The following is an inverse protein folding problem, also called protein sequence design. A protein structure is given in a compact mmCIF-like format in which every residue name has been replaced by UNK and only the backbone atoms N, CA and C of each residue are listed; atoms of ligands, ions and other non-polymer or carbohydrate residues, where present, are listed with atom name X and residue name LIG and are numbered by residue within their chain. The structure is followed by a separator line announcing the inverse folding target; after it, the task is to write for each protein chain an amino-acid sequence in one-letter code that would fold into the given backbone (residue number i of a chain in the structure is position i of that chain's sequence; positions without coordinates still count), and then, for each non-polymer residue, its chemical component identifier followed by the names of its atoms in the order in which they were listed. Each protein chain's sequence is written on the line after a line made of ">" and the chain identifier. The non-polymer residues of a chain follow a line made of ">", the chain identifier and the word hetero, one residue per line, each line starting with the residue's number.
data_IF_810797518238
#
_entry.id   IF_810797518238
#
_cell.length_a   1.000
_cell.length_b   1.000
_cell.length_c   1.000
_cell.angle_alpha   90.00
_cell.angle_beta   90.00
_cell.angle_gamma   90.00
#
_symmetry.space_group_name_H-M   'P 1'
#
loop_
_entity.id
_entity.type
_entity.pdbx_description
1 polymer ?
#
# COMPACT_ATOMS: atom_id res chain seq x y z
N UNK A 1 43.41 -11.57 -41.22
CA UNK A 1 42.13 -12.08 -40.83
C UNK A 1 41.63 -10.57 -40.22
N UNK A 2 40.41 -10.10 -40.43
CA UNK A 2 40.43 -9.01 -39.78
C UNK A 2 39.61 -9.40 -38.48
N UNK A 3 40.15 -8.46 -37.37
CA UNK A 3 39.69 -8.36 -36.34
C UNK A 3 38.21 -8.08 -35.89
N UNK A 4 37.63 -8.94 -35.56
CA UNK A 4 35.63 -8.65 -35.19
C UNK A 4 35.77 -8.17 -33.80
N UNK A 5 35.08 -7.30 -33.51
CA UNK A 5 34.25 -7.65 -31.94
C UNK A 5 33.70 -8.64 -31.62
N UNK A 6 33.82 -8.93 -30.70
CA UNK A 6 33.54 -10.46 -29.92
C UNK A 6 32.33 -9.50 -28.65
N UNK A 7 30.86 -9.04 -28.98
CA UNK A 7 30.74 -8.77 -27.57
C UNK A 7 30.33 -10.08 -26.66
N UNK A 8 30.48 -9.95 -25.62
CA UNK A 8 30.48 -11.13 -24.41
C UNK A 8 29.70 -10.39 -23.64
N UNK A 9 27.67 -11.00 -23.38
CA UNK A 9 27.58 -10.30 -22.11
C UNK A 9 27.11 -11.64 -21.35
N UNK A 10 27.99 -11.03 -19.98
CA UNK A 10 28.19 -11.87 -18.74
C UNK A 10 26.22 -12.17 -18.17
N UNK A 11 26.50 -13.62 -17.80
CA UNK A 11 24.83 -13.57 -17.13
C UNK A 11 25.01 -12.77 -16.03
N UNK A 12 24.61 -11.40 -16.43
CA UNK A 12 24.24 -10.57 -14.79
C UNK A 12 23.09 -11.34 -13.55
N UNK A 13 23.41 -12.00 -12.55
CA UNK A 13 22.63 -12.61 -11.33
C UNK A 13 22.12 -11.50 -11.03
N UNK A 14 20.74 -11.48 -11.42
CA UNK A 14 19.77 -10.47 -10.55
C UNK A 14 20.25 -10.03 -9.90
N UNK A 15 20.48 -8.45 -9.66
CA UNK A 15 20.64 -7.19 -8.82
C UNK A 15 19.40 -7.13 -8.04
N UNK A 16 19.87 -7.79 -6.23
CA UNK A 16 18.52 -7.80 -5.56
C UNK A 16 19.07 -6.57 -4.34
N UNK A 17 18.37 -6.03 -4.69
CA UNK A 17 17.72 -4.66 -3.87
C UNK A 17 17.23 -4.90 -2.69
N UNK A 18 17.58 -4.39 -1.35
CA UNK A 18 16.59 -5.44 -0.03
C UNK A 18 16.79 -4.15 0.72
N UNK A 19 15.64 -4.30 1.97
CA UNK A 19 15.44 -3.78 2.98
C UNK A 19 15.20 -4.27 4.28
N UNK A 20 15.47 -4.64 5.19
CA UNK A 20 14.94 -5.29 6.21
C UNK A 20 14.89 -4.09 7.32
N UNK A 21 13.48 -4.13 8.07
CA UNK A 21 12.32 -3.86 8.73
C UNK A 21 12.45 -4.26 10.47
N UNK A 22 13.17 -3.94 11.27
CA UNK A 22 12.80 -4.60 12.41
C UNK A 22 11.22 -3.82 12.84
N UNK A 23 10.71 -4.73 13.90
CA UNK A 23 9.17 -4.76 14.20
C UNK A 23 9.31 -5.71 15.36
N UNK A 24 9.84 -4.62 16.41
CA UNK A 24 9.61 -5.57 18.09
C UNK A 24 10.87 -6.66 17.90
N UNK A 25 11.04 -7.97 18.28
CA UNK A 25 11.53 -8.97 18.12
C UNK A 25 12.04 -9.64 16.71
N UNK A 26 10.87 -8.90 15.94
CA UNK A 26 10.75 -9.90 14.17
C UNK A 26 11.38 -8.74 13.50
N UNK A 27 11.70 -9.36 12.28
CA UNK A 27 12.81 -8.41 11.19
C UNK A 27 11.60 -8.94 9.58
N UNK A 28 10.81 -8.11 8.96
CA UNK A 28 10.66 -8.02 7.64
C UNK A 28 11.81 -7.66 6.85
N UNK A 29 12.00 -8.94 5.98
CA UNK A 29 13.33 -8.98 5.03
C UNK A 29 12.38 -8.91 3.45
N UNK A 30 12.35 -7.57 2.73
CA UNK A 30 11.73 -7.17 2.08
C UNK A 30 12.77 -7.18 0.39
N UNK A 31 12.10 -7.61 -0.55
CA UNK A 31 13.24 -7.71 -2.30
C UNK A 31 11.90 -6.17 -2.79
N UNK A 32 13.12 -5.30 -3.30
CA UNK A 32 12.56 -4.06 -4.03
C UNK A 32 12.48 -4.77 -5.75
N UNK A 33 12.66 -5.61 -5.90
CA UNK A 33 13.15 -5.67 -7.54
C UNK A 33 12.13 -6.99 -7.96
N UNK A 34 11.83 -7.32 -9.30
CA UNK A 34 10.85 -8.16 -9.42
C UNK A 34 11.58 -8.88 -10.32
N UNK A 35 11.65 -10.40 -10.19
CA UNK A 35 12.66 -11.25 -10.78
C UNK A 35 12.57 -10.44 -12.42
N UNK A 36 13.49 -11.28 -13.09
CA UNK A 36 13.91 -10.15 -14.60
C UNK A 36 13.12 -10.75 -15.54
N UNK A 37 12.34 -12.13 -15.82
CA UNK A 37 11.08 -12.05 -16.41
C UNK A 37 9.53 -11.22 -15.99
N UNK A 38 9.54 -10.96 -15.04
CA UNK A 38 8.49 -9.93 -14.09
C UNK A 38 9.40 -8.07 -13.69
N UNK A 39 10.53 -7.89 -14.58
CA UNK A 39 10.50 -6.67 -15.15
C UNK A 39 9.83 -5.77 -15.84
N UNK A 40 9.42 -6.29 -16.84
CA UNK A 40 8.65 -5.34 -17.91
C UNK A 40 7.50 -4.21 -17.62
N UNK A 41 6.92 -4.38 -16.34
CA UNK A 41 6.11 -3.67 -15.93
C UNK A 41 6.98 -2.34 -15.16
N UNK A 42 8.08 -2.41 -15.13
CA UNK A 42 8.87 -0.87 -14.35
C UNK A 42 9.13 -0.01 -15.20
N UNK A 43 9.44 -0.32 -16.15
CA UNK A 43 9.58 1.00 -17.55
C UNK A 43 7.92 1.58 -17.85
N UNK A 44 6.53 0.92 -17.85
CA UNK A 44 5.50 1.34 -18.04
C UNK A 44 4.65 1.89 -16.74
N UNK A 45 4.57 2.82 -17.14
CA UNK A 45 3.92 4.11 -16.37
C UNK A 45 4.22 4.37 -14.38
N UNK A 46 3.34 4.45 -14.07
CA UNK A 46 3.45 4.91 -12.67
C UNK A 46 3.77 3.32 -11.44
N UNK A 47 4.62 1.87 -12.02
CA UNK A 47 3.84 1.03 -11.52
C UNK A 47 5.36 0.49 -10.90
N UNK A 48 6.45 1.31 -10.77
CA UNK A 48 7.81 1.67 -10.52
C UNK A 48 7.69 2.00 -8.87
N UNK A 49 6.23 3.26 -8.34
CA UNK A 49 5.99 3.51 -7.46
C UNK A 49 6.04 2.27 -6.21
N UNK A 50 5.34 0.97 -6.59
CA UNK A 50 4.88 0.16 -5.74
C UNK A 50 6.26 -0.82 -4.98
N UNK A 51 7.30 -0.04 -5.74
CA UNK A 51 8.49 -1.42 -5.48
C UNK A 51 9.42 -0.52 -4.06
N UNK A 52 8.91 0.81 -3.95
CA UNK A 52 9.48 1.36 -2.76
C UNK A 52 9.17 1.24 -1.21
N UNK A 53 9.95 1.62 -0.59
CA UNK A 53 9.18 1.89 0.62
C UNK A 53 9.10 3.60 0.56
N UNK A 54 7.86 3.44 0.67
CA UNK A 54 7.13 5.28 1.02
C UNK A 54 7.36 5.55 2.37
N UNK A 55 7.81 6.98 3.11
CA UNK A 55 7.47 7.63 4.28
C UNK A 55 6.41 7.18 4.40
N UNK A 56 5.44 7.55 3.78
CA UNK A 56 4.04 7.40 4.54
C UNK A 56 3.48 5.96 4.76
N UNK A 57 4.46 5.33 4.19
CA UNK A 57 4.38 3.60 4.86
C UNK A 57 4.98 3.66 6.02
N UNK A 58 6.05 3.91 6.37
CA UNK A 58 6.81 4.11 7.88
C UNK A 58 5.73 4.66 8.72
N UNK A 59 5.35 5.98 8.33
CA UNK A 59 4.25 6.51 9.37
C UNK A 59 3.14 5.60 9.90
N UNK A 60 2.39 4.83 9.04
CA UNK A 60 1.40 3.95 8.96
C UNK A 60 1.50 2.97 9.71
N UNK A 61 3.07 1.94 9.45
CA UNK A 61 3.24 1.19 9.94
C UNK A 61 3.26 1.52 11.82
N UNK A 62 3.88 2.53 11.96
CA UNK A 62 4.03 3.26 13.12
C UNK A 62 3.24 3.63 14.11
N UNK A 63 1.83 4.21 13.14
CA UNK A 63 0.64 4.13 13.81
C UNK A 63 -0.13 2.97 14.52
N UNK A 64 -0.05 2.12 13.28
CA UNK A 64 -0.23 0.59 13.58
C UNK A 64 0.27 0.43 14.57
N UNK A 65 1.45 0.30 15.06
CA UNK A 65 2.17 -0.46 15.99
C UNK A 65 2.18 0.31 17.25
N UNK A 66 1.69 1.68 17.16
CA UNK A 66 1.97 1.96 19.28
C UNK A 66 0.42 2.26 18.97
N UNK A 67 -0.55 2.98 18.07
CA UNK A 67 -2.17 3.40 18.79
C UNK A 67 -2.97 2.62 17.61
N UNK A 68 -3.02 1.58 17.41
CA UNK A 68 -3.52 0.79 16.91
C UNK A 68 -4.05 -0.71 17.27
N UNK A 69 -5.12 -1.56 18.17
CA UNK A 69 -5.19 -2.74 18.91
C UNK A 69 -5.83 -3.59 17.20
N UNK A 70 -4.85 -4.16 16.90
CA UNK A 70 -5.22 -5.54 15.69
C UNK A 70 -5.55 -6.86 15.75
N UNK A 71 -4.83 -7.40 17.30
CA UNK A 71 -5.23 -8.47 17.89
C UNK A 71 -6.29 -9.19 17.61
N UNK A 72 -6.20 -10.60 16.62
CA UNK A 72 -7.43 -10.99 16.09
C UNK A 72 -8.71 -10.23 15.38
N UNK A 73 -7.93 -9.20 14.43
CA UNK A 73 -9.14 -8.18 13.81
C UNK A 73 -8.68 -9.14 12.18
N UNK A 74 -9.27 -8.72 11.40
CA UNK A 74 -9.17 -8.94 9.48
C UNK A 74 -8.64 -8.02 9.11
N UNK A 75 -7.28 -7.67 8.58
CA UNK A 75 -7.06 -6.54 7.88
C UNK A 75 -6.77 -6.15 6.69
N UNK A 76 -6.83 -5.61 5.75
CA UNK A 76 -7.03 -5.30 4.39
C UNK A 76 -6.20 -4.44 3.98
N UNK A 77 -5.10 -3.96 3.25
CA UNK A 77 -4.33 -3.00 2.79
C UNK A 77 -4.51 -2.74 1.25
N UNK A 78 -5.05 -1.53 0.87
CA UNK A 78 -4.99 -1.17 -0.52
C UNK A 78 -3.80 -0.31 -0.80
N UNK A 79 -3.54 -0.71 -2.38
CA UNK A 79 -2.33 -0.15 -2.50
C UNK A 79 -1.03 -0.18 -2.33
N UNK A 80 -0.89 -1.62 -1.65
CA UNK A 80 0.19 -1.90 -0.50
C UNK A 80 1.51 -1.91 -0.92
N UNK A 81 2.15 -2.25 -2.28
CA UNK A 81 3.17 -2.05 -2.99
C UNK A 81 4.24 -3.21 -2.81
N UNK A 82 5.15 -2.99 -1.90
CA UNK A 82 6.23 -4.33 -1.41
C UNK A 82 5.33 -4.50 0.01
N UNK A 83 4.01 -4.25 1.10
CA UNK A 83 3.32 -4.65 2.01
C UNK A 83 3.77 -4.40 3.57
N UNK A 84 4.36 -3.58 3.75
CA UNK A 84 5.00 -2.50 5.45
C UNK A 84 3.76 -2.78 6.12
N UNK A 85 2.98 -2.21 5.59
CA UNK A 85 1.95 -1.47 7.26
C UNK A 85 0.72 -2.76 7.33
N UNK A 86 0.46 -3.59 6.20
CA UNK A 86 -0.36 -5.11 6.22
C UNK A 86 0.80 -5.92 7.00
N UNK A 87 1.83 -5.97 6.79
CA UNK A 87 2.83 -7.40 7.10
C UNK A 87 3.26 -6.98 8.83
N UNK A 88 3.32 -5.75 9.01
CA UNK A 88 3.79 -5.14 10.31
C UNK A 88 2.32 -5.44 11.17
N UNK A 89 0.60 -5.24 10.66
CA UNK A 89 -0.40 -5.64 11.26
C UNK A 89 -0.31 -7.40 11.59
N UNK A 90 0.10 -7.82 10.58
CA UNK A 90 0.36 -9.05 11.21
C UNK A 90 0.95 -9.73 12.11
N UNK A 91 2.32 -9.18 12.19
CA UNK A 91 3.26 -8.89 13.39
C UNK A 91 2.43 -9.10 14.69
N UNK A 92 1.93 -7.60 14.79
CA UNK A 92 1.01 -7.53 16.07
C UNK A 92 -0.02 -8.60 16.16
N UNK A 93 -0.83 -9.75 15.52
CA UNK A 93 -1.31 -10.63 15.84
C UNK A 93 -3.08 -10.41 15.40
N UNK A 94 -2.54 -10.07 14.31
CA UNK A 94 -3.74 -9.64 13.02
C UNK A 94 -4.26 -10.81 12.32
N UNK A 95 -5.77 -11.40 12.75
CA UNK A 95 -6.01 -12.77 12.50
C UNK A 95 -5.87 -13.21 11.08
N UNK A 96 -6.24 -12.58 10.33
CA UNK A 96 -5.69 -12.77 8.97
C UNK A 96 -5.45 -11.05 8.23
N UNK A 97 -4.65 -11.05 7.28
CA UNK A 97 -4.26 -9.64 6.62
C UNK A 97 -3.96 -10.30 4.53
N UNK A 98 -5.11 -9.58 4.70
CA UNK A 98 -4.68 -9.38 2.64
C UNK A 98 -4.16 -8.50 2.20
N UNK A 99 -2.96 -8.27 1.47
CA UNK A 99 -2.30 -6.98 0.97
C UNK A 99 -2.84 -7.68 -0.81
N UNK A 100 -3.00 -5.90 -1.38
CA UNK A 100 -3.96 -5.78 -2.16
C UNK A 100 -3.10 -4.60 -3.39
N UNK A 101 -2.70 -5.59 -4.51
CA UNK A 101 -1.75 -4.48 -5.41
C UNK A 101 -2.63 -4.64 -7.21
N UNK A 102 -2.19 -4.12 -7.70
CA UNK A 102 -2.21 -4.08 -9.27
C UNK A 102 -1.76 -5.53 -9.40
N UNK A 103 -2.35 -6.29 -10.92
CA UNK A 103 -1.72 -7.50 -11.01
C UNK A 103 -0.35 -7.92 -11.48
N UNK A 104 -0.09 -6.98 -11.71
CA UNK A 104 1.60 -6.58 -11.87
C UNK A 104 2.09 -6.76 -10.77
N UNK A 105 1.92 -6.79 -10.18
CA UNK A 105 2.90 -5.65 -8.54
C UNK A 105 2.31 -6.96 -7.46
N UNK A 106 1.46 -8.03 -7.60
CA UNK A 106 1.15 -9.17 -6.85
C UNK A 106 2.35 -10.01 -7.02
N UNK A 107 3.47 -10.39 -7.53
CA UNK A 107 4.35 -11.53 -7.64
C UNK A 107 4.97 -11.18 -6.84
N UNK A 108 5.60 -9.83 -6.57
CA UNK A 108 6.42 -9.28 -5.83
C UNK A 108 5.79 -9.03 -4.50
N UNK A 109 4.80 -8.82 -4.18
CA UNK A 109 4.12 -8.68 -3.13
C UNK A 109 3.76 -10.15 -2.30
N UNK A 110 3.50 -11.26 -3.56
CA UNK A 110 3.74 -12.69 -2.86
C UNK A 110 4.79 -13.26 -2.37
N UNK A 111 6.13 -12.61 -3.41
CA UNK A 111 7.58 -12.92 -3.06
C UNK A 111 8.26 -12.36 -1.53
N UNK A 112 7.44 -11.35 -0.99
CA UNK A 112 7.92 -10.48 0.07
C UNK A 112 6.95 -11.15 1.12
N UNK A 113 5.76 -11.90 0.80
CA UNK A 113 5.14 -12.45 2.23
C UNK A 113 5.50 -13.75 2.16
N UNK A 114 6.20 -14.77 1.06
CA UNK A 114 6.57 -15.99 1.42
C UNK A 114 7.78 -15.84 2.29
N UNK A 115 8.58 -14.83 2.20
CA UNK A 115 10.07 -14.63 2.90
C UNK A 115 9.95 -14.42 4.16
N UNK A 116 8.54 -13.43 4.73
CA UNK A 116 8.32 -13.43 6.15
C UNK A 116 7.18 -14.15 6.82
N UNK A 117 6.17 -14.64 5.89
CA UNK A 117 5.52 -15.61 6.72
C UNK A 117 4.98 -16.98 5.92
N UNK A 118 6.13 -17.75 5.73
CA UNK A 118 5.97 -19.15 5.35
C UNK A 118 4.75 -19.98 5.93
N UNK A 119 4.52 -19.44 6.92
CA UNK A 119 3.52 -20.02 7.90
C UNK A 119 1.93 -20.02 7.75
N UNK A 120 2.22 -18.74 7.12
CA UNK A 120 0.51 -17.95 6.36
C UNK A 120 0.56 -16.97 7.33
N UNK A 121 -1.14 -16.58 7.64
CA UNK A 121 -1.45 -15.27 7.94
C UNK A 121 -1.38 -14.06 7.13
N UNK A 122 -0.60 -13.90 6.37
CA UNK A 122 -0.71 -13.08 5.37
C UNK A 122 -1.06 -13.06 3.71
N UNK A 123 -1.93 -12.78 3.06
CA UNK A 123 -2.69 -13.18 1.72
C UNK A 123 -2.47 -12.06 0.77
N UNK A 124 -1.97 -12.31 -0.70
CA UNK A 124 -2.16 -11.41 -1.65
C UNK A 124 -3.06 -11.76 -2.52
N UNK A 125 -3.36 -10.23 -3.05
CA UNK A 125 -4.91 -10.88 -4.06
C UNK A 125 -4.26 -9.33 -4.67
N UNK A 126 -5.14 -9.91 -6.15
CA UNK A 126 -5.25 -8.60 -6.92
C UNK A 126 -6.59 -7.32 -6.76
N UNK A 127 -6.35 -6.28 -6.50
CA UNK A 127 -7.41 -5.48 -6.58
C UNK A 127 -7.41 -4.10 -7.33
N UNK A 128 -8.09 -3.96 -8.54
CA UNK A 128 -8.11 -3.01 -9.28
C UNK A 128 -9.72 -1.85 -8.54
N UNK A 129 -8.75 -0.55 -8.25
CA UNK A 129 -10.10 -0.10 -7.00
C UNK A 129 -11.18 0.53 -8.04
N UNK A 130 -12.30 0.25 -7.42
CA UNK A 130 -13.50 0.57 -7.87
C UNK A 130 -14.81 -0.01 -7.73
N UNK A 131 -16.14 0.08 -7.62
CA UNK A 131 -17.55 -0.51 -6.31
C UNK A 131 -17.52 -2.18 -7.18
N UNK A 132 -17.98 -2.00 -8.34
CA UNK A 132 -17.57 -3.54 -8.47
C UNK A 132 -16.36 -4.72 -8.06
N UNK A 133 -15.30 -4.29 -8.84
CA UNK A 133 -14.25 -4.73 -8.14
C UNK A 133 -13.95 -5.17 -6.90
N UNK A 134 -14.79 -4.17 -5.75
CA UNK A 134 -14.51 -4.05 -4.06
C UNK A 134 -16.02 -5.12 -3.67
N UNK A 135 -16.99 -5.18 -4.96
CA UNK A 135 -18.04 -5.69 -4.34
C UNK A 135 -17.69 -7.57 -4.76
N UNK A 136 -16.56 -7.96 -5.71
CA UNK A 136 -16.63 -9.04 -5.76
C UNK A 136 -14.96 -9.48 -4.83
N UNK A 137 -14.62 -8.34 -4.63
CA UNK A 137 -13.71 -9.00 -3.86
C UNK A 137 -14.12 -8.93 -2.19
N UNK A 138 -15.13 -8.52 -1.63
CA UNK A 138 -15.93 -9.20 -0.38
C UNK A 138 -16.48 -9.99 -0.52
N UNK A 139 -16.81 -9.96 -1.77
CA UNK A 139 -17.81 -11.76 -2.21
C UNK A 139 -16.97 -13.19 -1.75
N UNK A 140 -15.69 -12.64 -2.33
CA UNK A 140 -14.37 -13.86 -2.55
C UNK A 140 -14.12 -13.92 -0.59
N UNK A 141 -13.44 -12.80 -0.35
CA UNK A 141 -12.68 -12.54 0.68
C UNK A 141 -13.50 -12.37 2.12
N UNK A 142 -14.67 -11.83 1.97
CA UNK A 142 -15.66 -11.35 3.53
C UNK A 142 -15.62 -9.98 3.94
N UNK A 143 -15.52 -9.36 4.70
CA UNK A 143 -15.81 -8.06 5.53
C UNK A 143 -14.02 -7.98 6.16
N UNK A 144 -13.65 -6.65 6.57
CA UNK A 144 -12.66 -6.36 6.99
C UNK A 144 -12.50 -5.55 8.56
N UNK A 145 -12.14 -5.54 9.78
CA UNK A 145 -12.42 -4.45 10.32
C UNK A 145 -11.22 -3.42 10.25
N UNK A 146 -9.99 -3.38 9.76
CA UNK A 146 -9.14 -2.27 9.38
C UNK A 146 -8.51 -2.19 8.10
N UNK A 147 -9.45 -0.81 7.36
CA UNK A 147 -8.59 -1.24 6.03
C UNK A 147 -6.86 -0.08 6.20
N UNK A 148 -5.94 -0.19 5.62
CA UNK A 148 -4.74 0.59 5.49
C UNK A 148 -4.88 0.67 4.15
N UNK A 149 -4.05 1.92 3.96
CA UNK A 149 -3.72 2.71 2.64
C UNK A 149 -2.74 3.39 2.31
N UNK A 150 -1.70 3.57 2.05
CA UNK A 150 -0.55 4.53 2.17
C UNK A 150 0.15 4.98 0.98
N UNK A 151 -0.04 6.01 0.91
CA UNK A 151 0.27 7.37 -1.06
C UNK A 151 0.28 6.76 -1.68
N UNK A 152 -1.17 6.54 -1.73
CA UNK A 152 -2.46 5.43 -2.96
C UNK A 152 -2.94 7.14 -3.56
N UNK A 153 -2.49 8.24 -3.16
CA UNK A 153 -3.07 9.05 -3.68
C UNK A 153 -1.94 10.21 -3.77
N UNK A 154 -1.95 10.67 -5.06
CA UNK A 154 -0.64 11.41 -5.84
C UNK A 154 -1.43 11.72 -7.36
N UNK A 155 -2.20 13.24 -7.20
CA UNK A 155 -2.70 13.19 -8.63
C UNK A 155 -1.67 13.50 -10.37
N UNK A 156 -0.30 14.06 -9.78
CA UNK A 156 0.32 14.16 -10.92
C UNK A 156 1.09 12.40 -11.60
N UNK A 157 0.81 11.73 -10.74
CA UNK A 157 1.08 10.48 -11.11
C UNK A 157 0.05 9.19 -11.34
N UNK A 158 -0.99 9.68 -11.01
CA UNK A 158 -2.13 8.63 -11.01
C UNK A 158 -3.45 8.90 -11.26
N UNK A 159 -3.21 10.71 -11.52
CA UNK A 159 -4.70 10.81 -12.00
C UNK A 159 -5.44 11.20 -10.80
N UNK A 160 -6.91 11.24 -11.34
CA UNK A 160 -7.70 11.18 -10.31
C UNK A 160 -8.34 9.03 -9.90
N UNK A 161 -7.55 8.56 -9.79
CA UNK A 161 -7.86 7.15 -9.33
C UNK A 161 -7.85 7.52 -8.03
N UNK A 162 -7.68 8.27 -7.16
CA UNK A 162 -8.50 8.84 -5.69
C UNK A 162 -9.91 8.20 -5.83
N UNK A 163 -10.87 8.82 -7.01
CA UNK A 163 -11.96 8.43 -6.95
C UNK A 163 -12.76 6.84 -6.74
N UNK A 164 -11.83 6.14 -7.64
CA UNK A 164 -12.12 4.53 -7.79
C UNK A 164 -11.66 4.36 -5.89
N UNK A 165 -10.28 5.01 -5.63
CA UNK A 165 -9.85 4.30 -4.25
C UNK A 165 -11.17 5.08 -3.03
N UNK A 166 -12.15 6.03 -2.99
CA UNK A 166 -13.01 6.12 -2.26
C UNK A 166 -13.78 5.75 -2.46
N UNK A 167 -14.73 5.50 -3.76
CA UNK A 167 -15.79 3.97 -3.74
C UNK A 167 -15.48 2.83 -3.48
N UNK A 168 -14.18 2.11 -3.45
CA UNK A 168 -13.56 1.03 -2.81
C UNK A 168 -13.84 1.31 -1.49
N UNK A 169 -13.22 2.09 -0.61
CA UNK A 169 -13.25 2.33 0.40
C UNK A 169 -14.62 2.52 1.25
N UNK A 170 -15.80 2.66 0.27
CA UNK A 170 -17.55 2.82 0.75
C UNK A 170 -17.61 1.89 0.73
N UNK A 171 -17.73 0.82 0.21
CA UNK A 171 -18.24 -0.23 -0.20
C UNK A 171 -17.51 -1.56 0.66
N UNK A 172 -16.04 -1.70 1.08
CA UNK A 172 -15.37 -1.88 2.14
C UNK A 172 -16.12 -1.75 3.51
N UNK A 173 -16.10 -0.20 3.77
CA UNK A 173 -17.13 -0.23 5.21
C UNK A 173 -18.85 -0.63 5.34
N UNK A 174 -18.96 -0.43 4.08
CA UNK A 174 -20.92 -0.99 4.00
C UNK A 174 -20.78 -2.52 4.22
N UNK A 175 -19.74 -3.25 3.65
CA UNK A 175 -19.50 -4.33 4.28
C UNK A 175 -19.68 -4.78 5.45
N UNK A 176 -18.45 -4.02 6.72
CA UNK A 176 -18.87 -3.90 8.18
C UNK A 176 -18.48 -2.66 8.56
N UNK A 177 -19.95 -2.21 9.09
CA UNK A 177 -20.14 -0.68 9.76
C UNK A 177 -19.07 -0.39 10.67
N UNK A 178 -18.62 -0.86 11.19
CA UNK A 178 -17.86 -0.77 12.30
C UNK A 178 -15.82 -0.75 11.58
N UNK A 179 -16.09 -1.13 10.42
CA UNK A 179 -14.89 -0.92 9.88
C UNK A 179 -13.66 0.04 9.89
N UNK A 180 -12.67 0.38 9.88
CA UNK A 180 -12.35 1.70 9.82
C UNK A 180 -11.11 1.77 8.71
N UNK A 181 -10.72 2.77 8.27
CA UNK A 181 -9.88 3.13 7.31
C UNK A 181 -9.04 4.07 7.82
N UNK A 182 -7.62 3.40 7.92
CA UNK A 182 -6.31 4.30 8.08
C UNK A 182 -5.83 4.94 6.73
N UNK A 183 -5.67 6.07 6.69
CA UNK A 183 -5.22 6.38 4.90
C UNK A 183 -3.59 7.37 5.55
N UNK A 184 -2.36 7.14 5.52
CA UNK A 184 -1.53 7.87 5.47
C UNK A 184 -0.88 8.50 4.02
N UNK A 185 -0.75 9.69 3.93
CA UNK A 185 -0.24 10.50 2.63
C UNK A 185 0.33 11.66 2.98
N UNK A 186 1.60 11.83 2.05
CA UNK A 186 2.11 12.74 2.30
C UNK A 186 1.96 14.17 1.23
N UNK A 187 1.82 14.99 2.08
CA UNK A 187 1.66 16.30 1.33
C UNK A 187 2.42 17.12 0.12
N UNK A 188 2.01 17.34 -0.96
CA UNK A 188 2.78 17.74 -1.73
C UNK A 188 2.13 18.76 -2.90
N UNK A 189 2.98 19.42 -3.90
CA UNK A 189 1.96 20.31 -4.69
C UNK A 189 1.08 19.59 -5.60
N UNK A 190 -0.03 19.85 -5.69
CA UNK A 190 -1.63 19.26 -6.32
C UNK A 190 -1.28 17.51 -6.43
N UNK A 191 -1.33 17.61 -4.93
CA UNK A 191 -1.22 15.95 -4.86
C UNK A 191 -2.33 15.35 -5.11
N UNK A 192 -3.99 16.42 -4.62
CA UNK A 192 -4.95 15.29 -5.04
C UNK A 192 -5.63 15.17 -4.01
N UNK A 193 -4.53 15.41 -2.86
CA UNK A 193 -5.59 14.82 -1.70
C UNK A 193 -7.05 15.71 -1.16
N UNK A 194 -6.63 17.21 -0.76
CA UNK A 194 -8.27 17.70 -0.61
C UNK A 194 -9.03 17.39 -1.65
N UNK A 195 -8.77 17.32 -2.84
CA UNK A 195 -10.21 17.14 -3.60
C UNK A 195 -10.91 15.55 -3.28
N UNK A 196 -9.75 14.70 -2.84
CA UNK A 196 -10.38 13.29 -2.55
C UNK A 196 -11.11 13.41 -1.57
N UNK A 197 -10.82 14.05 -0.37
CA UNK A 197 -11.36 14.36 1.16
C UNK A 197 -12.45 15.55 0.68
N UNK A 198 -12.61 16.40 -0.06
CA UNK A 198 -14.02 16.73 -0.40
C UNK A 198 -14.98 15.85 -1.20
N UNK A 199 -14.49 14.77 -1.71
CA UNK A 199 -15.17 13.62 -2.57
C UNK A 199 -15.71 13.27 -2.08
N UNK A 200 -15.09 12.33 -0.76
CA UNK A 200 -15.64 11.24 -0.08
C UNK A 200 -17.27 11.89 0.34
N UNK A 201 -17.29 13.09 1.45
CA UNK A 201 -18.98 13.45 1.80
C UNK A 201 -19.92 13.63 1.01
N UNK A 202 -19.47 13.71 -0.68
CA UNK A 202 -20.35 13.97 -1.65
C UNK A 202 -20.75 12.94 -2.18
N UNK A 203 -19.84 12.07 -2.35
CA UNK A 203 -19.88 10.60 -3.64
C UNK A 203 -19.91 9.39 -2.66
N UNK A 204 -19.93 9.45 -1.64
CA UNK A 204 -19.94 8.11 -0.36
C UNK A 204 -20.58 8.75 0.63
N UNK A 205 -20.83 7.66 1.66
CA UNK A 205 -20.95 7.60 3.09
C UNK A 205 -20.41 7.38 3.95
N UNK A 206 -18.84 8.09 3.35
CA UNK A 206 -17.98 8.59 4.29
C UNK A 206 -17.45 9.40 4.68
N UNK A 207 -16.56 9.92 6.13
CA UNK A 207 -16.52 10.89 6.72
C UNK A 207 -14.86 10.68 6.77
N UNK A 208 -14.23 11.75 6.42
CA UNK A 208 -12.43 12.10 7.05
C UNK A 208 -12.35 12.51 8.23
N UNK A 209 -11.47 11.69 8.83
CA UNK A 209 -10.73 12.83 10.53
C UNK A 209 -9.39 13.02 10.54
N UNK A 210 -8.84 14.07 9.99
CA UNK A 210 -7.67 14.23 10.14
C UNK A 210 -6.90 13.64 11.88
N UNK A 211 -6.58 12.82 11.49
CA UNK A 211 -5.74 12.45 13.17
C UNK A 211 -4.28 13.03 13.47
N UNK A 212 -3.32 13.13 12.42
CA UNK A 212 -2.26 13.60 12.73
C UNK A 212 -0.98 14.25 11.71
N UNK A 213 -0.77 15.07 11.78
CA UNK A 213 0.99 15.04 11.06
C UNK A 213 2.17 15.28 11.68
N UNK A 214 3.04 14.53 11.05
CA UNK A 214 4.15 14.16 10.89
C UNK A 214 4.88 15.28 9.77
N UNK A 215 5.81 16.22 10.61
CA UNK A 215 7.01 16.57 10.09
C UNK A 215 8.14 15.81 9.32
N UNK A 216 8.09 16.36 7.94
CA UNK A 216 9.14 14.98 7.38
C UNK A 216 10.91 15.80 8.06
N UNK A 217 11.17 15.14 8.52
CA UNK A 217 12.81 15.27 9.53
C UNK A 217 14.28 15.64 8.08
N UNK A 218 14.16 14.93 6.92
CA UNK A 218 14.80 15.46 5.56
C UNK A 218 14.34 15.02 4.48
N UNK A 219 14.61 16.29 4.10
CA UNK A 219 14.30 16.10 2.53
C UNK A 219 15.26 15.58 1.26
N UNK A 220 14.46 14.60 0.46
CA UNK A 220 15.84 14.15 -0.28
C UNK A 220 15.93 15.54 -1.79
N UNK A 221 16.83 15.15 -2.36
CA UNK A 221 16.69 16.49 -3.60
C UNK A 221 15.83 16.22 -4.97
N UNK A 222 14.89 16.93 -4.92
CA UNK A 222 13.85 16.96 -5.50
C UNK A 222 12.23 16.30 -4.28
N UNK A 223 12.56 16.37 -3.28
CA UNK A 223 11.32 16.15 -2.54
C UNK A 223 10.79 17.58 -2.02
N UNK A 224 9.32 17.79 -3.15
CA UNK A 224 8.89 18.61 -2.40
C UNK A 224 7.74 18.44 -1.27
N UNK A 225 7.96 17.62 -1.03
CA UNK A 225 6.84 17.27 0.71
C UNK A 225 6.93 17.86 1.52
N UNK A 226 5.80 18.38 2.31
CA UNK A 226 5.80 19.75 3.25
C UNK A 226 5.67 18.79 4.76
N UNK A 227 4.64 17.87 4.77
CA UNK A 227 4.75 16.62 5.70
C UNK A 227 3.96 15.86 5.71
N UNK A 228 3.82 14.66 6.19
CA UNK A 228 2.50 13.16 6.07
C UNK A 228 1.39 13.34 6.99
N UNK A 229 0.66 13.41 6.51
CA UNK A 229 -0.91 13.60 7.46
C UNK A 229 -1.43 12.01 7.53
N UNK A 230 -1.73 11.56 8.23
CA UNK A 230 -2.81 10.45 8.93
C UNK A 230 -4.16 10.84 8.98
N UNK A 231 -5.03 9.85 8.10
CA UNK A 231 -6.63 9.92 8.38
C UNK A 231 -6.98 8.84 8.96
N UNK A 232 -8.11 8.52 9.94
CA UNK A 232 -9.57 7.95 9.85
C UNK A 232 -10.52 8.33 9.31
N UNK A 233 -10.94 7.33 8.38
CA UNK A 233 -12.18 7.30 7.40
C UNK A 233 -12.82 6.45 8.42
N UNK A 234 -14.61 6.81 8.55
CA UNK A 234 -15.32 5.67 8.79
C UNK A 234 -16.15 6.33 7.99
N UNK A 235 -17.84 5.32 8.39
CA UNK A 235 -19.00 5.63 7.88
C UNK A 235 -19.36 6.76 8.58
N UNK A 236 -20.64 7.64 7.83
CA UNK A 236 -20.91 8.90 8.53
C UNK A 236 -22.48 7.71 9.76
N UNK A 237 -22.35 7.87 11.05
CA UNK A 237 -23.50 7.47 11.23
C UNK A 237 -24.96 8.29 11.08
N UNK A 238 -25.68 7.70 10.12
CA UNK A 238 -27.19 8.42 10.10
C UNK A 238 -28.06 8.44 11.72
#
# INVERSE_FOLDING_TARGET
>A
MADTIVVAIDDVRVCEERICIGVRDKQLDLTLVLDEDELAPLFAGAAWAGTLVWDAAVVLANHVLNDVQVDSLRVLELGAGIGVPGMVASILGAKHVVLTEQPELVPLLRTNIRRNFPNGGVTASALSWGVDAANAFCDEHGAFDIVLSCDCIYQPLYGESWRALALTMDVLCKRNPACIVLVAVERRHEDGIDAFLEYLPVATALQATHYRTVPKATKSLGDEGVGLELYRITLTHE
#
